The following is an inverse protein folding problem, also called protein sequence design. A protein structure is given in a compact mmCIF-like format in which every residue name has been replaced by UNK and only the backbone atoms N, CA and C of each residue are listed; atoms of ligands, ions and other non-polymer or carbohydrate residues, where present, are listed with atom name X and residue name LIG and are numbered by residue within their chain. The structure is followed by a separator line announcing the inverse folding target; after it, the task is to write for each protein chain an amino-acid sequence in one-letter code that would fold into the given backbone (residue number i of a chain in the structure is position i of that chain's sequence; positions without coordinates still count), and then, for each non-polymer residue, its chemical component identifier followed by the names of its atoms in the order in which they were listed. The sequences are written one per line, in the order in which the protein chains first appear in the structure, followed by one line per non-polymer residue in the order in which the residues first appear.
data_IF_485906915758
#
_entry.id   IF_485906915758
#
_cell.length_a   1.000
_cell.length_b   1.000
_cell.length_c   1.000
_cell.angle_alpha   90.00
_cell.angle_beta   90.00
_cell.angle_gamma   90.00
#
_symmetry.space_group_name_H-M   'P 1'
#
loop_
_entity.id
_entity.type
_entity.pdbx_description
1 polymer ?
#
# COMPACT_ATOMS: atom_id res chain seq x y z
N UNK A 1 4.00 51.28 -11.58
CA UNK A 1 5.35 50.13 -10.53
C UNK A 1 5.06 49.28 -10.15
N UNK A 2 5.05 48.25 -10.47
CA UNK A 2 4.88 46.72 -10.80
C UNK A 2 5.97 45.94 -10.07
N UNK A 3 6.11 45.57 -9.17
CA UNK A 3 7.20 44.96 -8.29
C UNK A 3 7.00 43.58 -8.58
N UNK A 4 7.78 42.69 -9.09
CA UNK A 4 7.18 40.88 -9.78
C UNK A 4 8.51 40.62 -8.53
N UNK A 5 8.06 39.97 -7.40
CA UNK A 5 8.82 38.98 -6.39
C UNK A 5 8.91 38.07 -7.29
N UNK A 6 10.30 37.51 -7.78
CA UNK A 6 10.52 36.33 -8.49
C UNK A 6 10.40 34.91 -7.28
N UNK A 7 9.57 33.84 -7.35
CA UNK A 7 9.66 32.59 -5.93
C UNK A 7 11.02 32.22 -6.89
N UNK A 8 12.22 32.17 -5.39
CA UNK A 8 13.40 31.53 -5.77
C UNK A 8 13.13 30.02 -6.11
N UNK A 9 14.36 29.18 -6.94
CA UNK A 9 14.04 28.23 -7.25
C UNK A 9 14.71 27.66 -5.96
N UNK A 10 13.77 26.10 -5.69
CA UNK A 10 14.38 24.98 -4.50
C UNK A 10 15.66 24.66 -4.46
N UNK A 11 16.76 25.33 -3.77
CA UNK A 11 18.72 24.41 -3.78
C UNK A 11 18.27 23.05 -3.90
N UNK A 12 18.75 22.54 -4.97
CA UNK A 12 19.82 20.91 -4.33
C UNK A 12 20.56 20.95 -3.71
N UNK A 13 20.42 20.59 -2.39
CA UNK A 13 21.76 20.35 -1.33
C UNK A 13 22.49 18.64 -1.82
N UNK A 14 23.36 19.07 -2.76
CA UNK A 14 24.35 18.23 -3.41
C UNK A 14 25.02 17.29 -1.94
N UNK A 15 24.75 16.27 -1.39
CA UNK A 15 25.32 16.02 -0.14
C UNK A 15 26.71 14.70 -1.33
N UNK A 16 27.68 15.61 -1.18
CA UNK A 16 28.83 14.57 -1.72
C UNK A 16 29.10 13.89 -0.67
N UNK A 17 29.63 12.38 -0.99
CA UNK A 17 29.84 11.37 0.32
C UNK A 17 31.62 11.53 0.12
N UNK A 18 32.28 11.94 1.34
CA UNK A 18 33.86 12.21 1.95
C UNK A 18 34.06 10.82 1.38
N UNK A 19 34.95 10.15 0.38
CA UNK A 19 36.04 9.17 0.60
C UNK A 19 36.00 7.72 0.50
N UNK A 20 36.37 6.91 -0.79
CA UNK A 20 37.19 5.95 -0.81
C UNK A 20 36.76 4.49 0.01
N UNK A 21 36.93 3.75 -1.03
CA UNK A 21 37.30 2.31 -0.81
C UNK A 21 36.64 1.86 -2.40
N UNK A 22 37.34 0.30 -2.88
CA UNK A 22 36.50 0.10 -3.97
C UNK A 22 35.60 -0.39 -3.92
N UNK A 23 35.18 -2.11 -5.14
CA UNK A 23 34.10 -2.55 -5.11
C UNK A 23 33.96 -3.78 -3.87
N UNK A 24 33.12 -3.43 -3.27
CA UNK A 24 32.73 -4.71 -2.40
C UNK A 24 31.82 -5.79 -2.79
N UNK A 25 32.14 -6.79 -3.46
CA UNK A 25 31.36 -7.86 -3.30
C UNK A 25 30.24 -7.83 -2.42
N UNK A 26 28.73 -8.34 -3.20
CA UNK A 26 27.61 -8.39 -2.31
C UNK A 26 27.02 -10.01 -1.64
N UNK A 27 27.44 -9.38 -0.40
CA UNK A 27 27.15 -10.00 0.93
C UNK A 27 26.10 -9.07 1.92
N UNK A 28 25.41 -9.70 1.88
CA UNK A 28 24.26 -9.05 3.09
C UNK A 28 25.20 -8.30 3.97
N UNK A 29 25.61 -6.99 3.93
CA UNK A 29 25.77 -6.34 5.30
C UNK A 29 25.10 -5.97 5.60
N UNK A 30 25.08 -6.91 6.66
CA UNK A 30 24.20 -6.24 8.46
C UNK A 30 24.81 -4.48 8.86
N UNK A 31 23.86 -3.86 8.10
CA UNK A 31 24.16 -2.47 8.02
C UNK A 31 23.31 -1.96 9.67
N UNK A 32 24.92 -2.15 10.62
CA UNK A 32 24.68 -2.03 11.93
C UNK A 32 24.46 -0.08 11.56
N UNK A 33 22.72 -0.50 12.89
CA UNK A 33 21.69 0.93 12.65
C UNK A 33 22.63 1.29 13.82
N UNK A 34 23.33 2.78 14.35
CA UNK A 34 23.93 3.33 15.34
C UNK A 34 22.54 4.45 15.89
N UNK A 35 22.34 4.36 17.05
CA UNK A 35 21.07 4.87 17.32
C UNK A 35 21.40 6.58 17.75
N UNK A 36 22.62 6.69 17.80
CA UNK A 36 23.09 8.24 17.47
C UNK A 36 22.87 8.89 16.01
N UNK A 37 23.17 7.90 15.24
CA UNK A 37 23.10 8.76 13.73
C UNK A 37 21.72 8.01 13.36
N UNK A 38 20.41 7.71 13.77
CA UNK A 38 19.53 6.87 13.72
C UNK A 38 18.56 8.11 13.19
N UNK A 39 17.58 8.30 12.60
CA UNK A 39 16.64 9.24 12.80
C UNK A 39 15.10 8.48 13.06
N UNK A 40 14.73 9.02 14.53
CA UNK A 40 14.18 8.12 15.87
C UNK A 40 13.88 9.06 16.66
N UNK A 41 13.18 9.46 17.08
CA UNK A 41 12.51 10.47 18.19
C UNK A 41 11.52 9.79 19.13
N UNK A 42 11.72 9.29 20.62
CA UNK A 42 10.70 8.92 20.98
C UNK A 42 9.80 9.74 22.00
N UNK A 43 8.85 9.38 22.01
CA UNK A 43 7.66 10.30 22.58
C UNK A 43 7.68 9.77 24.33
N UNK A 44 7.70 10.54 25.50
CA UNK A 44 7.65 10.33 27.14
C UNK A 44 6.23 9.52 27.23
N UNK A 45 5.53 10.76 26.59
CA UNK A 45 3.82 10.55 26.89
C UNK A 45 2.96 10.03 25.50
N UNK A 46 1.13 9.68 25.97
CA UNK A 46 0.64 9.24 25.07
C UNK A 46 0.26 10.47 24.23
N UNK A 47 0.05 10.26 23.16
CA UNK A 47 -0.43 10.66 22.41
C UNK A 47 -2.01 11.22 22.67
N UNK A 48 -2.45 12.50 22.43
CA UNK A 48 -3.94 12.93 23.14
C UNK A 48 -4.81 11.99 22.26
N UNK A 49 -4.60 11.39 21.33
CA UNK A 49 -5.55 10.87 20.07
C UNK A 49 -5.08 9.60 20.15
N UNK A 50 -4.61 8.93 20.42
CA UNK A 50 -3.90 7.73 20.73
C UNK A 50 -5.08 6.61 22.16
N UNK A 51 -5.99 5.94 21.66
CA UNK A 51 -6.98 5.45 22.28
C UNK A 51 -6.67 4.05 22.59
N UNK A 52 -5.95 3.73 21.84
CA UNK A 52 -5.52 1.88 21.43
C UNK A 52 -4.14 1.92 21.99
N UNK A 53 -3.53 0.78 22.88
CA UNK A 53 -2.37 0.48 22.79
C UNK A 53 -1.28 0.35 21.65
N UNK A 54 -1.82 -0.32 20.84
CA UNK A 54 -1.05 0.15 19.53
C UNK A 54 -0.27 1.20 19.14
N UNK A 55 -1.79 2.28 18.62
CA UNK A 55 -1.33 3.45 18.15
C UNK A 55 -0.50 4.29 19.44
N UNK A 56 -1.12 3.92 20.69
CA UNK A 56 -0.08 4.75 21.68
C UNK A 56 1.70 4.49 21.20
N UNK A 57 2.02 2.80 21.33
CA UNK A 57 3.36 2.26 21.43
C UNK A 57 3.47 2.75 19.52
N UNK A 58 3.38 2.61 18.50
CA UNK A 58 3.77 3.17 17.66
C UNK A 58 4.19 4.48 17.37
N UNK A 59 3.55 5.56 18.27
CA UNK A 59 3.77 6.75 17.71
C UNK A 59 4.70 6.99 18.81
N UNK A 60 5.12 6.08 20.35
CA UNK A 60 5.29 7.02 21.17
C UNK A 60 7.05 5.81 20.53
N UNK A 61 6.92 5.12 20.27
CA UNK A 61 8.68 4.72 19.75
C UNK A 61 9.06 4.58 18.44
N UNK A 62 8.43 6.03 17.65
CA UNK A 62 9.16 6.31 16.56
C UNK A 62 8.93 5.52 15.40
N UNK A 63 7.37 4.76 15.16
CA UNK A 63 7.71 4.03 14.28
C UNK A 63 6.51 4.69 13.00
N UNK A 64 5.27 5.38 13.91
CA UNK A 64 4.64 6.50 12.76
C UNK A 64 4.86 7.98 13.50
N UNK A 65 3.76 9.18 12.98
CA UNK A 65 3.56 10.18 12.71
C UNK A 65 2.64 10.41 12.29
N UNK A 66 1.84 11.14 12.89
CA UNK A 66 0.11 11.80 12.45
C UNK A 66 0.64 12.48 11.84
N UNK A 67 0.02 13.17 10.18
CA UNK A 67 0.21 13.91 9.24
C UNK A 67 -1.06 14.60 9.54
N UNK A 68 -2.45 13.70 9.35
CA UNK A 68 -3.65 14.60 9.59
C UNK A 68 -4.23 13.13 10.20
N UNK A 69 -5.31 13.39 10.40
CA UNK A 69 -6.58 12.68 10.80
C UNK A 69 -6.47 11.42 9.69
N UNK A 70 -6.03 10.02 10.04
CA UNK A 70 -6.18 8.68 9.17
C UNK A 70 -5.12 8.89 8.34
N UNK A 71 -4.27 9.66 8.24
CA UNK A 71 -2.84 9.92 7.65
C UNK A 71 -1.79 10.10 8.22
N UNK A 72 -0.67 9.20 8.13
CA UNK A 72 0.04 8.71 8.98
C UNK A 72 1.87 8.59 8.13
N UNK A 73 2.37 9.34 8.43
CA UNK A 73 3.83 9.57 8.11
C UNK A 73 4.69 8.40 8.59
N UNK A 74 5.45 7.15 7.85
CA UNK A 74 5.81 6.33 8.04
C UNK A 74 7.53 6.27 8.44
N UNK A 75 7.81 5.94 9.64
CA UNK A 75 9.44 6.32 9.94
C UNK A 75 10.09 5.49 9.70
N UNK A 76 11.69 5.43 9.77
CA UNK A 76 11.98 4.56 9.48
C UNK A 76 12.51 2.96 10.17
N UNK A 77 12.18 2.72 11.34
CA UNK A 77 11.67 1.82 12.01
C UNK A 77 10.22 1.63 11.14
N UNK A 78 9.34 2.00 11.88
CA UNK A 78 7.97 1.17 10.94
C UNK A 78 7.60 0.99 9.43
N UNK A 79 9.28 2.12 8.46
CA UNK A 79 9.12 1.40 7.30
C UNK A 79 9.67 0.04 7.24
N UNK A 80 10.48 -0.19 8.18
CA UNK A 80 11.42 -1.74 7.77
C UNK A 80 10.31 -2.89 8.24
N UNK A 81 9.07 -2.39 9.43
CA UNK A 81 8.36 -3.41 9.53
C UNK A 81 7.53 -3.54 8.94
N UNK A 82 7.02 -2.50 7.63
CA UNK A 82 5.96 -2.51 6.97
C UNK A 82 6.89 -3.60 5.52
N UNK A 83 7.55 -3.40 5.26
CA UNK A 83 8.69 -3.72 4.05
C UNK A 83 8.71 -5.45 4.25
N UNK A 84 9.02 -5.70 6.01
CA UNK A 84 9.40 -6.90 5.56
C UNK A 84 7.71 -7.74 5.74
N UNK A 85 6.86 -7.12 5.96
CA UNK A 85 5.35 -7.78 6.30
C UNK A 85 5.51 -7.84 4.49
N UNK A 86 5.17 -7.15 3.73
CA UNK A 86 5.08 -6.53 2.32
C UNK A 86 5.94 -8.17 1.63
N UNK A 87 6.84 -8.31 2.01
CA UNK A 87 8.22 -9.37 1.91
C UNK A 87 7.41 -10.63 1.73
N UNK A 88 7.31 -11.25 2.70
CA UNK A 88 6.28 -12.49 3.19
C UNK A 88 4.83 -12.28 2.82
N UNK A 89 3.88 -11.34 2.29
CA UNK A 89 3.17 -11.11 0.92
C UNK A 89 3.67 -11.04 -0.05
N UNK A 90 4.91 -10.82 -0.39
CA UNK A 90 5.19 -11.11 -2.01
C UNK A 90 5.57 -12.62 -2.04
N UNK A 91 6.62 -13.34 -1.21
CA UNK A 91 6.87 -14.74 -1.16
C UNK A 91 5.97 -15.87 -1.22
N UNK A 92 5.05 -15.47 -0.36
CA UNK A 92 3.71 -16.33 -0.51
C UNK A 92 2.95 -16.22 -1.67
N UNK A 93 2.47 -15.08 -1.91
CA UNK A 93 1.78 -14.57 -3.24
C UNK A 93 2.68 -15.50 -5.02
N UNK A 94 3.95 -15.10 -4.55
CA UNK A 94 4.87 -15.84 -6.08
C UNK A 94 4.89 -17.35 -5.67
N UNK A 95 4.71 -17.59 -4.15
CA UNK A 95 4.55 -19.60 -4.68
C UNK A 95 3.40 -20.20 -4.53
N UNK A 96 2.32 -19.36 -4.86
CA UNK A 96 0.90 -19.93 -6.01
C UNK A 96 1.19 -19.13 -7.22
N UNK A 97 2.26 -18.73 -7.81
CA UNK A 97 2.21 -18.59 -8.77
C UNK A 97 1.82 -17.07 -9.65
N UNK A 98 1.28 -16.46 -8.54
CA UNK A 98 0.69 -14.74 -8.85
C UNK A 98 1.57 -14.23 -8.72
N UNK A 99 1.95 -12.94 -10.22
CA UNK A 99 2.28 -12.34 -10.77
C UNK A 99 2.31 -11.09 -10.18
N UNK A 100 3.24 -10.24 -9.78
CA UNK A 100 2.93 -8.43 -9.05
C UNK A 100 2.90 -7.83 -10.11
N UNK A 101 1.66 -6.60 -10.00
CA UNK A 101 1.97 -5.53 -10.63
C UNK A 101 1.74 -4.03 -10.04
N UNK A 102 1.74 -3.21 -11.19
CA UNK A 102 1.59 -1.85 -9.91
C UNK A 102 0.80 -1.04 -11.02
N UNK A 103 -0.21 -0.51 -10.31
CA UNK A 103 -1.27 0.46 -10.52
C UNK A 103 -0.91 1.76 -10.49
N UNK A 104 -1.70 2.59 -11.29
CA UNK A 104 -1.01 4.18 -10.74
C UNK A 104 -2.25 4.44 -9.42
N UNK A 105 -1.85 5.32 -8.64
CA UNK A 105 -2.98 5.76 -7.66
C UNK A 105 -4.10 6.62 -7.97
N UNK A 106 -3.78 7.32 -9.09
CA UNK A 106 -4.65 8.74 -9.55
C UNK A 106 -5.13 7.83 -11.03
N UNK A 107 -6.87 7.49 -10.56
CA UNK A 107 -7.24 6.52 -11.61
C UNK A 107 -7.80 7.43 -12.12
N UNK A 108 -8.73 7.16 -13.90
CA UNK A 108 -10.01 7.50 -14.36
C UNK A 108 -11.32 7.55 -13.66
N UNK A 109 -12.02 8.44 -13.77
CA UNK A 109 -13.44 7.64 -13.27
C UNK A 109 -14.42 7.07 -14.51
N UNK A 110 -14.19 7.04 -15.65
CA UNK A 110 -14.91 6.37 -16.57
C UNK A 110 -15.44 4.54 -15.93
N UNK A 111 -14.36 3.69 -15.37
CA UNK A 111 -14.37 2.29 -15.70
C UNK A 111 -15.07 2.27 -13.97
N UNK A 112 -14.77 2.95 -13.34
CA UNK A 112 -15.51 3.36 -12.03
C UNK A 112 -17.21 3.69 -11.94
N UNK A 113 -17.25 4.78 -12.86
CA UNK A 113 -18.84 4.91 -13.30
C UNK A 113 -19.68 3.75 -14.10
N UNK A 114 -18.86 3.07 -14.81
CA UNK A 114 -18.91 1.65 -15.65
C UNK A 114 -19.71 0.63 -14.68
N UNK A 115 -19.30 0.28 -13.54
CA UNK A 115 -19.21 -0.56 -12.72
C UNK A 115 -20.39 0.48 -11.23
N UNK A 116 -20.62 1.63 -11.18
CA UNK A 116 -21.21 1.87 -10.44
C UNK A 116 -20.59 2.47 -9.31
N UNK A 117 -19.54 2.06 -9.46
CA UNK A 117 -18.92 2.33 -7.74
C UNK A 117 -18.53 3.97 -7.78
N UNK A 118 -18.68 4.73 -8.70
CA UNK A 118 -18.59 5.89 -8.55
C UNK A 118 -19.42 6.73 -7.85
N UNK A 119 -20.86 6.20 -7.51
CA UNK A 119 -21.86 6.47 -6.66
C UNK A 119 -21.69 5.97 -5.75
N UNK A 120 -21.72 4.25 -5.50
CA UNK A 120 -22.01 3.43 -4.59
C UNK A 120 -20.93 3.54 -3.44
N UNK A 121 -19.44 3.69 -4.17
CA UNK A 121 -18.68 4.50 -2.53
C UNK A 121 -19.35 6.19 -1.94
N UNK A 122 -20.07 6.60 -2.39
CA UNK A 122 -20.74 7.86 -1.49
C UNK A 122 -19.89 8.64 -1.08
N UNK A 123 -19.36 9.14 -0.32
CA UNK A 123 -18.31 10.19 0.15
C UNK A 123 -16.80 9.61 0.71
N UNK A 124 -16.58 8.43 0.76
CA UNK A 124 -15.82 7.61 1.02
C UNK A 124 -15.03 7.34 -0.70
N UNK A 125 -15.25 7.75 -1.27
CA UNK A 125 -14.85 7.97 -2.82
C UNK A 125 -13.80 9.73 -2.71
N UNK A 126 -12.42 9.65 -2.72
CA UNK A 126 -11.38 10.56 -3.02
C UNK A 126 -11.85 10.69 -4.63
N UNK A 127 -12.54 12.20 -4.57
CA UNK A 127 -12.70 12.62 -6.09
C UNK A 127 -12.04 13.81 -6.52
N UNK A 128 -11.28 14.02 -7.42
CA UNK A 128 -10.42 15.34 -8.06
C UNK A 128 -11.15 15.47 -9.11
N UNK A 129 -10.64 16.75 -9.83
CA UNK A 129 -10.58 17.50 -11.43
C UNK A 129 -9.19 17.20 -11.81
N UNK A 130 -8.86 16.96 -13.59
CA UNK A 130 -7.78 17.51 -13.93
C UNK A 130 -7.99 19.53 -13.91
N UNK A 131 -6.91 19.65 -14.98
CA UNK A 131 -6.99 21.15 -15.52
C UNK A 131 -7.76 21.14 -16.80
N UNK A 132 -8.19 20.22 -17.32
CA UNK A 132 -9.17 20.39 -18.12
C UNK A 132 -10.72 19.98 -17.56
N UNK A 133 -10.67 20.01 -16.32
CA UNK A 133 -12.02 19.35 -15.64
C UNK A 133 -12.51 17.92 -15.99
N UNK A 134 -11.72 17.06 -16.68
CA UNK A 134 -12.19 15.63 -16.12
C UNK A 134 -11.92 14.80 -15.19
N UNK A 135 -12.44 14.37 -14.38
CA UNK A 135 -12.92 13.75 -13.84
C UNK A 135 -11.98 12.59 -13.23
N UNK A 136 -11.39 12.16 -12.20
CA UNK A 136 -10.27 11.73 -11.43
C UNK A 136 -10.84 11.38 -10.01
N UNK A 137 -10.36 10.17 -9.38
CA UNK A 137 -10.07 9.43 -8.15
C UNK A 137 -9.04 9.04 -7.33
N UNK A 138 -9.01 8.95 -6.23
CA UNK A 138 -7.39 8.09 -5.82
C UNK A 138 -8.56 6.78 -5.45
N UNK A 139 -7.47 5.62 -6.08
CA UNK A 139 -7.89 4.44 -6.15
C UNK A 139 -8.29 3.96 -4.67
N UNK A 140 -9.24 3.24 -4.45
CA UNK A 140 -10.29 3.26 -3.25
C UNK A 140 -9.93 1.22 -3.17
N UNK A 141 -10.13 0.56 -4.76
CA UNK A 141 -9.54 -0.77 -4.78
C UNK A 141 -9.30 -0.55 -6.19
N UNK A 142 -9.09 -1.21 -7.09
CA UNK A 142 -8.41 -2.15 -8.29
C UNK A 142 -8.91 -2.67 -8.85
N UNK A 143 -10.09 -3.25 -9.17
CA UNK A 143 -10.83 -4.54 -10.00
C UNK A 143 -10.97 -4.20 -10.96
N UNK A 144 -11.61 -2.98 -11.20
CA UNK A 144 -11.76 -2.06 -12.54
C UNK A 144 -10.34 -2.58 -13.62
N UNK A 145 -9.20 -1.61 -12.72
CA UNK A 145 -8.33 -1.54 -13.67
C UNK A 145 -7.74 -3.22 -13.92
N UNK A 146 -7.50 -3.85 -13.07
CA UNK A 146 -7.20 -4.96 -13.32
C UNK A 146 -7.99 -5.81 -14.34
N UNK A 147 -9.00 -5.85 -14.59
CA UNK A 147 -9.81 -6.25 -15.29
C UNK A 147 -9.72 -6.18 -16.65
N UNK A 148 -9.22 -4.37 -16.57
CA UNK A 148 -9.27 -3.79 -18.21
C UNK A 148 -7.88 -3.93 -18.75
N UNK A 149 -6.76 -4.50 -17.40
CA UNK A 149 -5.57 -4.77 -17.91
C UNK A 149 -5.31 -6.70 -18.62
N UNK A 150 -6.49 -7.18 -18.12
CA UNK A 150 -6.69 -8.33 -18.55
C UNK A 150 -7.10 -8.57 -19.99
N UNK A 151 -8.25 -7.76 -19.92
CA UNK A 151 -8.80 -7.42 -21.38
C UNK A 151 -7.75 -7.03 -22.33
N UNK A 152 -7.31 -5.92 -22.32
CA UNK A 152 -6.07 -5.78 -23.23
C UNK A 152 -5.43 -6.50 -23.38
N UNK A 153 -5.23 -7.24 -22.78
CA UNK A 153 -3.49 -8.10 -23.18
C UNK A 153 -3.67 -9.42 -23.53
N UNK A 154 -5.26 -9.61 -22.97
CA UNK A 154 -5.03 -10.98 -23.12
C UNK A 154 -6.95 -11.75 -24.13
N UNK A 155 -6.35 -12.32 -25.12
CA UNK A 155 -7.89 -12.26 -26.23
C UNK A 155 -8.18 -13.86 -26.04
N UNK A 156 -7.81 -14.37 -25.76
CA UNK A 156 -7.92 -15.81 -25.65
C UNK A 156 -7.97 -16.85 -24.12
N UNK A 157 -9.04 -17.54 -24.09
CA UNK A 157 -9.27 -18.53 -22.78
C UNK A 157 -8.02 -19.45 -22.85
N UNK A 158 -7.12 -19.64 -23.68
CA UNK A 158 -5.65 -20.66 -23.71
C UNK A 158 -4.68 -19.79 -22.60
N UNK A 159 -4.50 -18.35 -22.09
CA UNK A 159 -4.07 -17.61 -21.93
C UNK A 159 -4.12 -17.88 -19.96
N UNK A 160 -5.86 -18.48 -19.87
CA UNK A 160 -5.56 -18.89 -18.32
C UNK A 160 -5.30 -20.01 -17.88
N UNK A 161 -5.90 -20.53 -16.28
CA UNK A 161 -5.80 -19.21 -15.62
C UNK A 161 -4.89 -18.46 -15.00
N UNK A 162 -4.91 -17.18 -14.85
CA UNK A 162 -4.08 -16.13 -14.97
C UNK A 162 -4.35 -15.41 -13.14
N UNK A 163 -2.91 -15.50 -12.59
CA UNK A 163 -3.66 -14.67 -11.03
C UNK A 163 -2.38 -13.49 -10.87
N UNK A 164 -2.67 -12.28 -10.76
CA UNK A 164 -2.07 -10.96 -10.53
C UNK A 164 -2.53 -10.64 -9.77
N UNK A 165 -1.56 -9.65 -8.77
CA UNK A 165 -1.64 -9.19 -7.84
C UNK A 165 -0.91 -7.53 -7.10
N UNK A 166 -1.15 -6.67 -6.53
CA UNK A 166 -0.36 -5.54 -6.17
C UNK A 166 -0.04 -5.41 -4.77
N UNK A 167 1.20 -4.77 -4.20
CA UNK A 167 1.22 -3.70 -3.09
C UNK A 167 0.85 -2.41 -3.66
N UNK A 168 0.13 -1.80 -3.19
CA UNK A 168 -0.22 -0.57 -3.36
C UNK A 168 -0.74 0.26 -2.47
N UNK A 169 -0.70 1.83 -2.03
CA UNK A 169 -2.00 2.53 -1.45
C UNK A 169 -3.23 3.00 -1.56
N UNK A 170 -3.87 2.59 -0.79
CA UNK A 170 -5.44 2.47 -1.27
C UNK A 170 -6.15 3.98 -0.32
N UNK A 171 -6.78 5.01 -0.87
CA UNK A 171 -7.54 6.08 -0.57
C UNK A 171 -9.02 5.59 0.00
N UNK A 172 -9.27 6.29 1.12
CA UNK A 172 -10.38 6.20 1.18
C UNK A 172 -11.00 6.98 2.32
N UNK A 173 -11.97 8.11 2.17
CA UNK A 173 -11.96 9.91 2.48
C UNK A 173 -13.22 8.78 3.78
N UNK A 174 -12.34 8.28 4.79
CA UNK A 174 -13.37 7.68 6.13
C UNK A 174 -13.43 9.13 6.83
N UNK A 175 -14.39 9.09 7.41
CA UNK A 175 -15.36 10.28 8.02
C UNK A 175 -14.90 9.97 9.52
N UNK A 176 -14.68 8.55 9.50
CA UNK A 176 -14.14 8.42 11.61
C UNK A 176 -13.11 7.39 11.79
N UNK A 177 -12.26 8.19 10.54
CA UNK A 177 -10.55 7.64 11.00
C UNK A 177 -10.48 7.03 13.02
N UNK A 178 -9.77 5.93 13.08
CA UNK A 178 -9.42 5.28 14.16
C UNK A 178 -8.73 4.49 14.32
N UNK A 179 -8.08 4.40 15.75
CA UNK A 179 -6.87 3.10 16.19
C UNK A 179 -5.87 3.27 15.13
N UNK A 180 -5.60 4.64 15.27
CA UNK A 180 -3.91 4.61 14.18
C UNK A 180 -4.34 4.24 12.87
N UNK A 181 -2.68 3.42 12.35
CA UNK A 181 -3.03 2.52 10.82
C UNK A 181 -3.81 1.69 10.88
N UNK A 182 -5.00 1.08 11.91
CA UNK A 182 -5.86 0.13 11.36
C UNK A 182 -6.91 0.82 10.57
N UNK A 183 -7.54 2.06 10.71
CA UNK A 183 -8.76 2.37 9.74
C UNK A 183 -8.37 4.22 9.60
N UNK A 184 -7.09 4.16 8.39
CA UNK A 184 -6.75 5.21 7.65
C UNK A 184 -7.89 5.87 6.79
N UNK A 185 -6.90 6.84 6.09
CA UNK A 185 -7.95 7.17 4.95
C UNK A 185 -6.27 7.20 3.79
N UNK A 186 -5.43 6.68 4.23
CA UNK A 186 -4.38 6.18 3.19
C UNK A 186 -3.83 4.84 3.97
N UNK A 187 -3.51 4.03 3.38
CA UNK A 187 -2.94 3.07 3.77
C UNK A 187 -2.53 1.82 2.77
N UNK A 188 -1.87 0.52 2.84
CA UNK A 188 -1.15 -0.07 1.75
C UNK A 188 -2.19 -1.09 2.28
N UNK A 189 -2.34 -1.92 0.88
CA UNK A 189 -3.16 -3.15 0.73
C UNK A 189 -2.39 -3.85 -0.01
N UNK A 190 -2.47 -5.03 -0.16
CA UNK A 190 -2.22 -6.28 -1.06
C UNK A 190 -3.54 -6.72 -1.06
N UNK A 191 -3.74 -6.46 -2.75
CA UNK A 191 -5.02 -6.97 -3.66
C UNK A 191 -4.73 -7.72 -4.14
N UNK A 192 -5.18 -9.02 -4.85
CA UNK A 192 -4.96 -10.05 -5.50
C UNK A 192 -6.12 -10.77 -6.59
N UNK A 193 -5.86 -11.11 -8.06
CA UNK A 193 -7.28 -11.00 -8.64
C UNK A 193 -6.78 -12.47 -9.38
N UNK A 194 -7.87 -13.47 -9.54
CA UNK A 194 -7.37 -14.42 -10.53
C UNK A 194 -8.79 -14.45 -11.38
N UNK A 195 -8.34 -14.68 -12.71
CA UNK A 195 -9.10 -14.77 -13.95
C UNK A 195 -9.06 -16.44 -14.01
N UNK A 196 -10.07 -17.09 -14.04
CA UNK A 196 -9.96 -18.60 -14.75
C UNK A 196 -11.17 -19.16 -15.34
N UNK A 197 -10.98 -20.19 -16.20
CA UNK A 197 -12.17 -20.75 -17.00
C UNK A 197 -13.28 -20.49 -16.58
N UNK A 198 -13.31 -21.35 -15.75
CA UNK A 198 -15.09 -22.02 -15.19
C UNK A 198 -14.55 -21.59 -13.28
N UNK A 199 -16.02 -22.17 -13.38
CA UNK A 199 -15.91 -22.31 -11.27
C UNK A 199 -15.08 -23.27 -10.85
N UNK A 200 -14.57 -24.56 -11.45
CA UNK A 200 -14.17 -25.41 -10.74
C UNK A 200 -12.33 -24.82 -10.87
N UNK A 201 -11.95 -23.93 -11.86
CA UNK A 201 -10.41 -23.47 -11.89
C UNK A 201 -10.35 -21.79 -10.65
N UNK A 202 -11.97 -21.43 -10.84
CA UNK A 202 -11.78 -20.49 -9.60
C UNK A 202 -11.88 -20.87 -8.18
N UNK A 203 -12.73 -22.10 -8.26
CA UNK A 203 -12.87 -22.66 -6.59
C UNK A 203 -11.25 -22.87 -6.54
N UNK A 204 -9.95 -24.16 -7.37
CA UNK A 204 -8.99 -23.80 -7.31
C UNK A 204 -8.13 -22.90 -7.05
N UNK A 205 -8.18 -21.74 -7.74
CA UNK A 205 -7.63 -20.44 -7.09
C UNK A 205 -7.83 -19.86 -6.39
N UNK A 206 -9.13 -19.71 -4.95
CA UNK A 206 -9.87 -19.75 -4.49
C UNK A 206 -8.80 -20.29 -3.06
N UNK A 207 -8.75 -21.72 -3.04
CA UNK A 207 -7.84 -22.43 -2.42
C UNK A 207 -6.74 -22.56 -2.34
N UNK A 208 -5.67 -21.90 -3.52
CA UNK A 208 -4.16 -21.52 -3.41
C UNK A 208 -3.94 -20.11 -2.74
N UNK A 209 -5.13 -19.09 -2.80
CA UNK A 209 -5.05 -17.63 -2.24
C UNK A 209 -5.19 -18.21 -0.40
N UNK A 210 -6.48 -18.85 -0.03
CA UNK A 210 -6.44 -19.69 1.29
C UNK A 210 -4.68 -19.98 1.93
N UNK A 211 -4.68 -20.63 1.35
CA UNK A 211 -3.63 -21.33 1.29
C UNK A 211 -2.09 -20.77 1.85
N UNK A 212 -1.77 -19.73 0.89
CA UNK A 212 -1.44 -18.83 0.68
C UNK A 212 -1.23 -17.57 2.02
N UNK A 213 -3.19 -16.95 2.34
CA UNK A 213 -2.91 -16.46 3.29
C UNK A 213 -2.57 -17.10 4.68
N UNK A 214 -2.98 -17.99 4.73
CA UNK A 214 -2.76 -19.10 6.06
C UNK A 214 -1.03 -18.88 7.06
N UNK A 215 -0.48 -19.27 5.04
CA UNK A 215 0.62 -19.30 5.57
C UNK A 215 1.72 -17.53 5.85
N UNK A 216 0.81 -16.82 5.27
CA UNK A 216 1.12 -15.07 5.53
C UNK A 216 0.95 -15.02 7.26
N UNK A 217 -0.53 -15.32 7.41
CA UNK A 217 -0.42 -15.22 9.30
C UNK A 217 0.38 -16.25 9.85
N UNK A 218 0.89 -17.22 9.32
CA UNK A 218 1.70 -18.29 10.91
C UNK A 218 2.80 -17.10 10.47
N UNK A 219 3.23 -17.16 9.35
CA UNK A 219 4.80 -16.20 9.18
C UNK A 219 4.33 -15.06 10.51
N UNK A 220 3.62 -13.97 10.10
CA UNK A 220 3.26 -12.98 11.55
C UNK A 220 3.25 -13.59 12.53
N UNK A 221 2.63 -15.17 12.92
CA UNK A 221 3.09 -15.16 14.20
C UNK A 221 1.25 -14.35 15.17
N UNK A 222 -0.21 -14.66 13.98
CA UNK A 222 -1.34 -14.06 14.76
C UNK A 222 -1.75 -15.45 14.93
N UNK A 223 -2.73 -15.14 15.82
CA UNK A 223 -3.63 -15.71 16.21
C UNK A 223 -4.76 -15.41 15.88
N UNK A 224 -5.60 -16.54 14.73
CA UNK A 224 -6.41 -16.25 13.84
C UNK A 224 -7.23 -17.15 13.81
N UNK A 225 -8.54 -17.05 13.30
CA UNK A 225 -9.61 -18.15 12.99
C UNK A 225 -10.41 -17.83 11.21
N UNK A 226 -10.25 -19.07 10.78
CA UNK A 226 -10.92 -18.69 8.93
C UNK A 226 -12.33 -18.95 9.80
N UNK A 227 -13.37 -17.40 8.99
CA UNK A 227 -15.00 -17.86 9.16
C UNK A 227 -15.30 -17.66 7.44
N UNK A 228 -16.38 -17.85 7.22
CA UNK A 228 -17.64 -17.90 5.93
C UNK A 228 -18.20 -16.44 6.76
N UNK A 229 -18.36 -15.46 5.63
CA UNK A 229 -19.34 -14.35 5.38
C UNK A 229 -20.45 -15.13 5.49
N UNK A 230 -21.57 -14.74 5.96
CA UNK A 230 -23.16 -14.88 5.95
C UNK A 230 -23.39 -13.77 4.48
#
# INVERSE_FOLDING_TARGET
MTGSEAIGSPRLVTVTPKGGGGPSTTGKADMLTRMSEFFVRTLREDPADAEVPSHRWLVRAGYIRRTAPGIYTWLPLGLRVLRRIEAIAREEMAAIGSQEVHFPALLPSEPYKQTNRWVEYGDNLFRLKDRKGADLLLGPTHEEMFTLLVKDMYSSYKDLPLSIYQIQNKYRDEARPRAGILRGREFVMKDSYSFDIDDEGLAASYEKHRAAYIRIFDRLGFDYAIVRAR
#
